data_IF_018699701178
#
_entry.id   IF_018699701178
#
_cell.length_a   1.000
_cell.length_b   1.000
_cell.length_c   1.000
_cell.angle_alpha   90.00
_cell.angle_beta   90.00
_cell.angle_gamma   90.00
#
_symmetry.space_group_name_H-M   'P 1'
#
loop_
_entity.id
_entity.type
_entity.pdbx_description
1 polymer ?
#
# COMPACT_ATOMS: atom_id res chain seq x y z
N UNK A 1 3.60 9.52 8.79
CA UNK A 1 3.54 9.62 9.96
C UNK A 1 4.60 9.15 10.50
N UNK A 2 4.42 8.47 11.07
CA UNK A 2 5.87 7.14 11.95
C UNK A 2 7.02 7.80 12.18
N UNK A 3 7.88 7.64 10.88
CA UNK A 3 8.96 8.28 10.66
C UNK A 3 9.25 9.97 10.95
N UNK A 4 8.30 10.68 10.33
CA UNK A 4 8.49 12.51 10.83
C UNK A 4 8.48 12.43 12.20
N UNK A 5 7.31 11.54 13.22
CA UNK A 5 7.30 11.54 14.58
C UNK A 5 8.54 11.25 15.08
N UNK A 6 9.56 10.62 14.76
CA UNK A 6 10.48 9.78 15.49
C UNK A 6 11.80 11.39 15.20
N UNK A 7 11.38 11.99 13.96
CA UNK A 7 12.61 13.07 13.82
C UNK A 7 12.22 14.67 14.05
N UNK A 8 10.96 14.46 14.93
CA UNK A 8 9.99 15.84 15.10
C UNK A 8 11.34 16.72 15.67
N UNK A 9 11.44 17.82 15.39
CA UNK A 9 12.82 18.98 16.54
C UNK A 9 11.99 20.22 16.95
N UNK A 10 11.92 20.59 17.37
CA UNK A 10 11.12 22.04 17.96
C UNK A 10 11.44 23.10 17.40
N UNK A 11 10.57 23.80 16.86
CA UNK A 11 10.62 24.78 16.05
C UNK A 11 10.65 26.04 16.59
N UNK A 12 11.34 27.21 16.08
CA UNK A 12 11.83 28.49 16.68
C UNK A 12 10.98 29.65 15.82
N UNK A 13 10.49 29.41 14.84
CA UNK A 13 9.97 30.67 14.24
C UNK A 13 8.18 30.54 14.55
N UNK A 14 7.79 31.63 14.88
CA UNK A 14 6.39 31.99 15.54
C UNK A 14 5.43 31.42 14.12
N UNK A 15 6.05 32.03 13.33
CA UNK A 15 4.40 31.71 12.01
C UNK A 15 4.60 30.49 11.34
N UNK A 16 5.46 29.67 11.32
CA UNK A 16 5.82 28.45 11.44
C UNK A 16 5.03 27.73 12.02
N UNK A 17 5.27 28.27 13.59
CA UNK A 17 4.49 27.69 14.36
C UNK A 17 3.30 27.55 14.58
N UNK A 18 2.58 28.77 14.12
CA UNK A 18 1.00 29.34 14.13
C UNK A 18 0.25 28.50 12.88
N UNK A 19 1.24 28.76 11.94
CA UNK A 19 1.11 27.79 10.61
C UNK A 19 0.97 26.07 10.93
N UNK A 20 2.00 25.41 11.75
CA UNK A 20 1.47 23.87 11.74
C UNK A 20 -0.04 23.86 13.16
N UNK A 21 0.10 24.84 14.20
CA UNK A 21 -1.33 24.80 14.73
C UNK A 21 -2.33 24.73 14.26
N UNK A 22 -2.53 25.69 13.08
CA UNK A 22 -3.80 25.96 12.46
C UNK A 22 -4.16 24.83 11.64
N UNK A 23 -3.03 24.29 10.45
CA UNK A 23 -3.22 22.73 9.89
C UNK A 23 -3.77 22.15 11.14
N UNK A 24 -2.98 21.60 12.43
CA UNK A 24 -3.41 20.75 12.78
C UNK A 24 -5.29 20.99 13.80
N UNK A 25 -5.42 21.94 13.78
CA UNK A 25 -6.71 22.77 14.13
C UNK A 25 -7.56 22.72 13.28
N UNK A 26 -7.38 22.20 12.00
CA UNK A 26 -7.97 22.68 10.79
C UNK A 26 -8.26 20.97 10.02
N UNK A 27 -7.44 20.19 10.86
CA UNK A 27 -7.64 18.95 10.74
C UNK A 27 -8.83 18.08 11.67
N UNK A 28 -7.92 18.52 12.96
CA UNK A 28 -9.68 18.37 14.05
C UNK A 28 -10.99 18.63 13.27
N UNK A 29 -10.65 19.28 13.44
CA UNK A 29 -12.24 20.58 12.65
C UNK A 29 -13.05 19.60 11.21
N UNK A 30 -11.90 19.06 10.56
CA UNK A 30 -12.29 18.19 9.62
C UNK A 30 -12.35 16.98 10.19
N UNK A 31 -12.03 16.42 11.43
CA UNK A 31 -12.01 14.68 11.72
C UNK A 31 -13.60 15.02 12.61
N UNK A 32 -14.05 16.23 12.69
CA UNK A 32 -15.03 16.10 13.71
C UNK A 32 -16.52 15.91 12.78
N UNK A 33 -16.49 16.71 11.38
CA UNK A 33 -17.21 16.93 10.21
C UNK A 33 -17.46 15.76 9.17
N UNK A 34 -16.47 15.28 8.82
CA UNK A 34 -16.08 14.52 7.67
C UNK A 34 -15.85 12.33 8.47
N UNK A 35 -15.68 12.75 9.79
CA UNK A 35 -15.27 11.35 10.37
C UNK A 35 -13.89 10.81 10.07
N UNK A 36 -13.70 9.59 10.25
CA UNK A 36 -12.45 9.36 10.28
C UNK A 36 -11.83 9.29 8.39
N UNK A 37 -10.33 9.62 8.27
CA UNK A 37 -9.90 9.66 7.10
C UNK A 37 -8.58 8.26 7.43
N UNK A 38 -7.96 7.85 6.33
CA UNK A 38 -7.14 6.62 6.23
C UNK A 38 -6.19 7.07 5.01
N UNK A 39 -5.25 7.18 5.36
CA UNK A 39 -3.83 7.34 4.67
C UNK A 39 -3.47 5.16 4.15
N UNK A 40 -3.94 4.50 4.55
CA UNK A 40 -3.99 3.18 4.19
C UNK A 40 -3.43 2.54 2.90
N UNK A 41 -2.51 1.94 2.38
CA UNK A 41 -1.98 1.37 1.31
C UNK A 41 -1.17 2.72 1.10
N UNK A 42 -0.56 3.91 1.33
CA UNK A 42 0.05 5.03 1.08
C UNK A 42 1.94 4.50 1.35
N UNK A 43 2.15 3.20 0.41
CA UNK A 43 3.90 2.97 0.12
C UNK A 43 5.13 3.84 0.07
N UNK A 44 6.15 3.76 0.29
CA UNK A 44 7.46 4.70 -0.29
C UNK A 44 7.20 3.94 -1.67
N UNK A 45 6.86 4.93 -2.60
CA UNK A 45 7.31 4.50 -4.17
C UNK A 45 8.73 5.40 -4.96
N UNK A 46 9.36 6.21 -3.72
CA UNK A 46 10.24 6.97 -4.55
C UNK A 46 11.08 6.47 -5.15
N UNK A 47 11.81 5.16 -4.91
CA UNK A 47 12.74 4.68 -5.58
C UNK A 47 12.21 3.19 -6.67
N UNK A 48 10.47 3.16 -7.19
CA UNK A 48 9.79 2.83 -8.06
C UNK A 48 10.03 3.83 -9.09
N UNK A 49 9.64 5.34 -8.60
CA UNK A 49 9.91 6.66 -9.28
C UNK A 49 11.01 6.89 -10.67
N UNK A 50 12.40 6.59 -9.22
CA UNK A 50 13.55 6.76 -9.59
C UNK A 50 13.97 5.76 -11.00
N UNK A 51 13.17 4.35 -11.16
CA UNK A 51 13.53 3.31 -11.72
C UNK A 51 12.56 3.52 -13.62
N UNK A 52 11.62 4.12 -13.32
CA UNK A 52 10.72 4.70 -14.15
C UNK A 52 11.48 5.82 -15.14
N UNK A 53 12.16 6.70 -14.10
CA UNK A 53 12.92 7.79 -14.77
C UNK A 53 14.28 7.68 -15.90
N UNK A 54 14.98 6.34 -15.67
CA UNK A 54 15.85 5.59 -16.27
C UNK A 54 15.41 4.73 -17.11
N UNK A 55 13.66 4.57 -17.75
CA UNK A 55 13.55 3.81 -18.20
C UNK A 55 13.48 2.13 -18.11
N UNK A 56 13.43 1.73 -16.73
CA UNK A 56 12.96 0.52 -16.09
C UNK A 56 11.78 0.02 -16.10
N UNK A 57 11.37 -1.30 -15.92
CA UNK A 57 10.08 -1.43 -15.96
C UNK A 57 9.91 -1.95 -14.40
N UNK A 58 8.73 -1.74 -14.00
CA UNK A 58 8.19 -2.07 -12.35
C UNK A 58 7.91 -3.49 -12.50
N UNK A 59 7.94 -3.94 -11.38
CA UNK A 59 7.69 -5.49 -11.06
C UNK A 59 5.87 -5.18 -10.66
N UNK A 60 5.08 -6.18 -10.79
CA UNK A 60 3.86 -6.59 -10.25
C UNK A 60 3.38 -5.83 -9.07
N UNK A 61 4.36 -6.19 -7.96
CA UNK A 61 4.00 -5.21 -6.51
C UNK A 61 4.45 -3.90 -6.30
N UNK A 62 5.23 -3.48 -7.40
CA UNK A 62 5.68 -2.22 -7.15
C UNK A 62 4.63 -1.46 -8.16
N UNK A 63 3.87 -1.88 -9.25
CA UNK A 63 2.94 -1.24 -9.98
C UNK A 63 1.54 -1.04 -9.00
N UNK A 64 1.51 -2.35 -8.24
CA UNK A 64 0.39 -2.04 -7.11
C UNK A 64 0.41 -1.68 -5.73
N UNK A 65 1.51 -1.17 -5.86
CA UNK A 65 2.17 -0.20 -4.65
C UNK A 65 1.48 0.98 -4.99
N UNK A 66 2.15 1.66 -6.59
CA UNK A 66 1.25 2.88 -7.36
C UNK A 66 -0.07 3.32 -7.08
N UNK A 67 -1.23 1.81 -7.36
CA UNK A 67 -2.33 1.69 -7.45
C UNK A 67 -2.75 2.22 -5.72
N UNK A 68 -2.20 1.71 -5.11
CA UNK A 68 -2.72 1.63 -3.34
C UNK A 68 -2.30 3.10 -3.11
N UNK A 69 -1.93 3.88 -3.45
CA UNK A 69 -0.95 5.30 -3.65
C UNK A 69 -2.30 5.96 -4.15
N UNK A 70 -2.79 5.53 -5.17
CA UNK A 70 -3.93 6.54 -5.95
C UNK A 70 -5.30 6.29 -5.43
N UNK A 71 -5.49 4.88 -4.84
CA UNK A 71 -6.94 4.48 -4.53
C UNK A 71 -6.91 5.39 -3.26
N UNK A 72 -5.46 5.82 -2.76
CA UNK A 72 -5.56 6.35 -1.13
C UNK A 72 -5.81 8.27 -1.72
N UNK A 73 -5.29 8.71 -2.84
CA UNK A 73 -5.37 9.85 -3.45
C UNK A 73 -7.40 10.26 -3.36
N UNK A 74 -7.37 9.07 -3.72
CA UNK A 74 -9.26 8.73 -4.39
C UNK A 74 -10.16 8.78 -2.96
N UNK A 75 -9.73 8.80 -2.06
CA UNK A 75 -10.26 8.57 -0.70
C UNK A 75 -9.78 9.83 -0.44
N UNK A 76 -8.73 10.24 -0.31
CA UNK A 76 -8.55 11.30 0.42
C UNK A 76 -9.40 12.82 -0.44
N UNK A 77 -9.22 12.65 -1.01
CA UNK A 77 -10.17 14.11 -2.39
C UNK A 77 -11.57 13.60 -1.94
N UNK A 78 -11.92 12.30 -1.96
CA UNK A 78 -13.73 12.17 -1.21
C UNK A 78 -13.88 12.88 0.21
N UNK A 79 -12.64 12.03 1.28
CA UNK A 79 -12.89 12.78 2.61
C UNK A 79 -12.89 14.45 2.63
N UNK A 80 -12.15 15.27 1.50
CA UNK A 80 -11.79 16.56 1.53
C UNK A 80 -13.32 17.31 0.85
N UNK A 81 -14.16 16.58 -0.04
CA UNK A 81 -15.56 16.87 0.09
C UNK A 81 -16.55 17.21 0.75
N UNK A 82 -16.12 16.49 1.72
CA UNK A 82 -17.05 15.79 2.65
C UNK A 82 -17.05 16.62 3.90
N UNK A 83 -15.92 16.62 4.42
CA UNK A 83 -15.64 17.32 5.47
C UNK A 83 -15.54 18.69 5.33
N UNK A 84 -15.29 19.78 4.56
CA UNK A 84 -15.69 21.12 4.82
C UNK A 84 -16.99 21.42 4.49
N UNK A 85 -18.01 20.53 4.72
CA UNK A 85 -19.69 20.83 4.53
C UNK A 85 -20.47 20.98 3.85
N UNK A 86 -20.44 20.61 2.74
CA UNK A 86 -21.10 20.45 1.62
C UNK A 86 -22.39 19.37 1.10
N UNK A 87 -22.66 18.83 2.46
CA UNK A 87 -24.01 18.17 1.83
C UNK A 87 -24.87 18.27 3.38
N UNK A 88 -25.49 19.28 3.00
CA UNK A 88 -27.39 19.75 3.63
C UNK A 88 -27.82 19.92 2.52
N UNK A 89 -28.85 19.68 2.38
CA UNK A 89 -30.03 20.01 1.28
C UNK A 89 -30.87 21.63 1.81
N UNK A 90 -30.57 22.35 3.16
CA UNK A 90 -30.99 22.94 4.04
C UNK A 90 -29.91 24.56 4.19
N UNK A 91 -29.19 24.58 3.18
CA UNK A 91 -27.79 25.49 3.47
C UNK A 91 -28.74 26.84 2.18
N UNK A 92 -29.11 28.10 2.60
CA UNK A 92 -29.46 29.04 1.38
C UNK A 92 -28.11 29.20 0.98
N UNK A 93 -28.42 29.53 -0.25
CA UNK A 93 -27.53 29.84 -1.26
C UNK A 93 -26.68 31.20 -0.52
N UNK A 94 -25.54 31.57 -0.66
CA UNK A 94 -24.68 32.40 -0.34
C UNK A 94 -25.64 33.85 -1.11
N UNK A 95 -25.78 34.98 -0.28
CA UNK A 95 -26.54 35.60 -0.90
C UNK A 95 -25.72 36.13 -1.97
N UNK A 96 -24.44 36.02 -2.41
CA UNK A 96 -23.53 36.95 -3.48
C UNK A 96 -23.20 36.16 -4.83
N UNK A 97 -23.92 34.69 -4.89
CA UNK A 97 -23.73 33.93 -6.00
C UNK A 97 -22.24 33.44 -5.92
N UNK A 98 -21.20 33.36 -5.36
CA UNK A 98 -20.12 32.83 -5.26
C UNK A 98 -20.30 31.13 -4.61
N UNK A 99 -20.09 30.09 -5.18
CA UNK A 99 -20.12 28.48 -5.04
C UNK A 99 -18.68 28.21 -4.36
N UNK A 100 -18.02 29.40 -3.71
CA UNK A 100 -16.56 29.26 -3.28
C UNK A 100 -16.95 28.32 -1.34
N UNK A 101 -16.11 26.63 -1.78
CA UNK A 101 -16.07 26.21 -1.02
C UNK A 101 -15.25 27.33 0.39
N UNK A 102 -15.41 27.03 1.36
CA UNK A 102 -15.06 27.19 2.73
C UNK A 102 -13.43 26.99 2.83
N UNK A 103 -12.12 27.57 2.34
CA UNK A 103 -10.84 27.74 2.16
C UNK A 103 -10.31 27.35 3.82
N UNK A 104 -9.76 26.58 4.05
CA UNK A 104 -9.16 26.13 5.20
C UNK A 104 -7.54 25.87 5.16
N UNK A 105 -7.02 26.13 5.89
CA UNK A 105 -5.18 26.12 5.88
C UNK A 105 -4.63 24.36 5.17
N UNK A 106 -5.67 23.18 4.86
CA UNK A 106 -5.34 22.12 4.41
C UNK A 106 -6.19 22.25 3.13
N UNK A 107 -7.25 22.79 2.68
CA UNK A 107 -7.53 22.75 1.02
C UNK A 107 -6.63 23.05 -0.09
N UNK A 108 -5.51 23.35 0.03
CA UNK A 108 -4.17 23.35 -0.94
C UNK A 108 -3.68 22.02 -0.85
N UNK A 109 -3.88 21.71 -0.07
CA UNK A 109 -3.05 20.15 0.14
C UNK A 109 -4.37 19.47 -0.51
N UNK A 110 -5.30 19.27 -0.27
CA UNK A 110 -6.15 18.61 -1.13
C UNK A 110 -6.52 18.53 -2.41
N UNK A 111 -6.44 19.64 -2.88
CA UNK A 111 -6.53 20.30 -4.44
C UNK A 111 -4.98 19.92 -5.22
N UNK A 112 -3.81 19.85 -4.67
CA UNK A 112 -2.70 19.02 -5.39
C UNK A 112 -2.89 17.56 -5.48
N UNK A 113 -4.12 16.78 -5.05
CA UNK A 113 -4.18 15.62 -4.94
C UNK A 113 -4.82 14.95 -6.14
N UNK A 114 -4.21 13.99 -7.16
CA UNK A 114 -4.89 13.70 -8.51
C UNK A 114 -4.81 12.55 -8.38
N UNK A 115 -5.86 11.96 -7.83
CA UNK A 115 -6.21 10.16 -8.25
C UNK A 115 -6.12 9.71 -9.15
N UNK A 116 -6.00 10.45 -10.85
CA UNK A 116 -5.55 9.33 -11.70
C UNK A 116 -5.85 8.21 -11.93
N UNK A 117 -7.03 8.16 -11.70
CA UNK A 117 -8.58 6.88 -11.91
C UNK A 117 -8.21 6.12 -12.97
N UNK A 118 -7.92 6.80 -14.55
CA UNK A 118 -7.67 5.90 -15.61
C UNK A 118 -6.51 5.16 -15.89
N UNK A 119 -4.95 5.81 -14.81
CA UNK A 119 -3.67 4.92 -14.80
C UNK A 119 -4.11 3.76 -13.77
N UNK A 120 -5.03 3.96 -12.96
CA UNK A 120 -5.02 2.70 -11.82
C UNK A 120 -5.74 1.80 -12.49
N UNK A 121 -7.19 2.35 -13.10
CA UNK A 121 -8.19 1.11 -13.69
C UNK A 121 -7.34 0.56 -14.85
N UNK A 122 -6.57 0.79 -15.17
CA UNK A 122 -5.70 0.16 -16.25
C UNK A 122 -4.52 -0.88 -15.94
N UNK A 123 -4.31 -0.37 -14.50
CA UNK A 123 -3.13 -1.56 -13.91
C UNK A 123 -3.91 -2.92 -13.19
N UNK A 124 -5.02 -2.35 -12.65
CA UNK A 124 -6.01 -3.24 -11.86
C UNK A 124 -6.66 -3.83 -13.04
N UNK A 125 -6.78 -3.66 -14.18
CA UNK A 125 -7.34 -4.45 -15.22
C UNK A 125 -6.56 -5.75 -15.85
N UNK A 126 -5.01 -5.02 -15.97
CA UNK A 126 -4.30 -6.29 -15.85
C UNK A 126 -3.69 -7.09 -14.95
N UNK A 127 -3.12 -6.50 -13.83
CA UNK A 127 -2.82 -7.05 -12.75
C UNK A 127 -4.06 -7.38 -11.58
N UNK A 128 -4.23 -8.33 -11.50
CA UNK A 128 -5.76 -9.23 -10.32
C UNK A 128 -4.79 -9.25 -9.44
N UNK A 129 -3.96 -9.69 -8.88
CA UNK A 129 -2.95 -9.90 -7.65
C UNK A 129 -1.43 -9.93 -7.87
N UNK A 130 -1.06 -9.91 -6.76
CA UNK A 130 0.47 -10.12 -6.68
C UNK A 130 1.79 -11.39 -7.90
N UNK A 131 0.44 -12.52 -7.69
CA UNK A 131 0.99 -13.38 -8.43
C UNK A 131 0.24 -13.43 -10.07
N UNK A 132 -0.76 -13.03 -10.70
CA UNK A 132 -1.57 -13.18 -10.66
C UNK A 132 -2.03 -11.79 -12.47
N UNK A 133 -1.55 -12.45 -13.83
CA UNK A 133 -2.04 -11.49 -14.87
C UNK A 133 -2.85 -11.70 -15.36
N UNK A 134 -3.72 -11.03 -15.66
CA UNK A 134 -5.47 -11.40 -16.17
C UNK A 134 -5.06 -11.69 -17.11
N UNK A 135 -5.65 -12.66 -18.33
CA UNK A 135 -5.73 -13.25 -19.37
C UNK A 135 -6.26 -12.66 -20.64
N UNK A 136 -6.93 -11.21 -20.15
CA UNK A 136 -7.02 -10.15 -21.21
C UNK A 136 -6.28 -8.97 -20.80
N UNK A 137 -5.26 -9.17 -20.19
CA UNK A 137 -4.09 -7.77 -19.98
C UNK A 137 -3.30 -7.24 -21.91
N UNK A 138 -3.26 -8.62 -22.75
CA UNK A 138 -3.09 -7.93 -23.43
C UNK A 138 -3.52 -9.38 -24.66
N UNK A 139 -4.46 -9.28 -25.91
CA UNK A 139 -4.78 -9.86 -26.75
C UNK A 139 -3.65 -11.37 -27.12
N UNK A 140 -2.50 -11.25 -27.14
CA UNK A 140 -1.52 -11.87 -26.96
C UNK A 140 -1.29 -13.27 -26.14
N UNK A 141 -1.61 -12.34 -24.70
CA UNK A 141 -1.38 -13.21 -23.77
C UNK A 141 -2.41 -14.15 -23.39
N UNK A 142 -3.70 -13.85 -24.17
CA UNK A 142 -5.12 -14.41 -24.19
C UNK A 142 -5.00 -15.60 -25.11
N UNK A 143 -4.47 -15.53 -26.43
CA UNK A 143 -4.49 -16.25 -27.46
C UNK A 143 -3.05 -17.27 -26.77
N UNK A 144 -2.01 -16.93 -26.27
CA UNK A 144 -0.96 -17.66 -25.55
C UNK A 144 -1.79 -18.88 -24.54
N UNK A 145 -2.35 -18.34 -23.46
CA UNK A 145 -2.75 -18.76 -22.74
C UNK A 145 -3.70 -19.81 -22.98
N UNK A 146 -4.54 -19.53 -24.35
CA UNK A 146 -5.42 -20.72 -24.99
C UNK A 146 -4.66 -21.86 -25.51
N UNK A 147 -3.67 -21.08 -26.15
CA UNK A 147 -3.29 -22.21 -26.89
C UNK A 147 -2.44 -23.38 -26.04
N UNK A 148 -2.14 -22.94 -24.74
CA UNK A 148 -1.42 -23.70 -23.48
C UNK A 148 -2.61 -24.49 -23.15
N UNK A 149 -3.75 -24.11 -22.73
CA UNK A 149 -4.79 -25.15 -22.41
C UNK A 149 -4.80 -26.19 -23.23
N UNK A 150 -5.03 -25.89 -24.80
CA UNK A 150 -5.77 -26.75 -25.64
C UNK A 150 -4.31 -27.71 -25.78
N UNK A 151 -2.80 -26.95 -25.67
CA UNK A 151 -1.88 -28.39 -25.62
C UNK A 151 -1.80 -29.20 -24.38
N UNK A 152 -2.20 -28.88 -23.49
CA UNK A 152 -1.97 -29.77 -21.83
C UNK A 152 -3.47 -30.46 -22.12
N UNK A 153 -4.45 -30.00 -22.76
CA UNK A 153 -5.33 -31.15 -22.87
C UNK A 153 -4.69 -32.11 -23.99
N UNK A 154 -4.31 -31.89 -24.93
CA UNK A 154 -3.24 -33.21 -25.97
C UNK A 154 -2.97 -33.96 -25.55
N UNK A 155 -1.94 -33.58 -24.73
CA UNK A 155 -0.81 -33.95 -24.19
C UNK A 155 -1.61 -34.97 -22.99
N UNK A 156 -2.94 -34.26 -21.90
CA UNK A 156 -3.38 -35.84 -21.39
C UNK A 156 -4.47 -36.53 -21.91
N UNK A 157 -4.80 -36.22 -22.92
CA UNK A 157 -5.42 -37.13 -23.59
C UNK A 157 -4.49 -38.58 -24.23
N UNK A 158 -3.40 -37.87 -24.81
CA UNK A 158 -2.38 -39.03 -25.43
C UNK A 158 -1.79 -39.67 -24.10
N UNK A 159 -1.70 -39.61 -22.79
CA UNK A 159 -1.05 -39.99 -21.78
C UNK A 159 -2.25 -40.68 -21.26
N UNK A 160 -3.41 -40.27 -21.44
CA UNK A 160 -4.39 -40.97 -20.53
C UNK A 160 -4.75 -42.26 -21.49
N UNK A 161 -4.23 -42.25 -22.53
CA UNK A 161 -4.31 -43.32 -23.99
C UNK A 161 -3.16 -44.22 -23.50
N UNK A 162 -2.40 -43.94 -22.92
CA UNK A 162 -1.38 -44.84 -22.69
C UNK A 162 -1.56 -45.94 -21.31
N UNK A 163 -2.06 -45.03 -19.96
CA UNK A 163 -2.56 -45.25 -19.17
C UNK A 163 -3.63 -46.09 -19.36
N UNK A 164 -4.36 -46.28 -20.24
CA UNK A 164 -5.57 -47.42 -20.26
C UNK A 164 -5.25 -48.15 -20.82
N UNK A 165 -4.34 -48.21 -21.68
CA UNK A 165 -3.49 -49.41 -21.93
C UNK A 165 -3.10 -50.57 -21.31
N UNK A 166 -3.09 -51.87 -21.48
CA UNK A 166 -3.61 -52.53 -20.29
C UNK A 166 -1.61 -53.26 -20.35
N UNK A 167 -1.37 -53.19 -21.54
CA UNK A 167 0.09 -53.46 -21.27
C UNK A 167 1.04 -52.32 -21.09
N UNK A 168 1.09 -51.23 -21.42
CA UNK A 168 1.40 -50.29 -20.77
C UNK A 168 1.24 -49.53 -19.15
N UNK A 169 0.01 -49.67 -18.80
CA UNK A 169 -0.20 -49.69 -17.45
C UNK A 169 0.47 -51.15 -16.64
N UNK A 170 0.95 -52.25 -17.25
CA UNK A 170 1.72 -53.16 -16.04
C UNK A 170 3.07 -52.91 -15.78
N UNK A 171 3.38 -51.59 -16.64
CA UNK A 171 4.73 -51.34 -16.78
C UNK A 171 5.09 -50.27 -15.95
N UNK A 172 4.30 -49.30 -15.38
CA UNK A 172 3.91 -48.31 -14.71
C UNK A 172 3.98 -48.30 -13.47
N UNK A 173 4.63 -47.84 -12.10
CA UNK A 173 4.36 -47.97 -11.01
C UNK A 173 3.31 -47.46 -10.52
N UNK A 174 3.12 -46.28 -10.77
CA UNK A 174 1.74 -45.38 -10.64
C UNK A 174 0.98 -45.34 -11.85
N UNK A 175 -0.24 -45.48 -12.28
CA UNK A 175 -1.24 -44.74 -13.11
C UNK A 175 -2.02 -43.31 -12.80
N UNK A 176 -0.39 -42.76 -13.06
CA UNK A 176 -0.78 -41.18 -13.17
C UNK A 176 -0.05 -40.44 -13.47
N UNK A 177 -0.33 -39.42 -14.17
CA UNK A 177 0.71 -38.29 -15.00
C UNK A 177 1.11 -37.52 -14.07
N UNK A 178 2.62 -37.48 -14.02
CA UNK A 178 3.45 -36.51 -13.59
C UNK A 178 4.11 -35.65 -14.29
N UNK A 179 4.60 -34.34 -13.18
CA UNK A 179 5.43 -33.23 -13.91
C UNK A 179 6.50 -33.26 -13.49
N UNK A 180 7.98 -33.58 -13.85
CA UNK A 180 8.83 -32.80 -13.95
C UNK A 180 9.88 -31.95 -15.02
N UNK A 181 10.52 -31.20 -14.44
CA UNK A 181 11.50 -30.01 -14.78
C UNK A 181 10.79 -29.53 -15.97
N UNK A 182 9.07 -29.22 -15.42
CA UNK A 182 8.21 -28.59 -16.82
C UNK A 182 7.95 -29.47 -18.03
N UNK A 183 8.04 -30.83 -17.58
CA UNK A 183 7.27 -32.12 -18.44
C UNK A 183 6.54 -33.20 -18.01
N UNK A 184 5.42 -32.96 -18.92
CA UNK A 184 4.64 -34.44 -18.48
C UNK A 184 5.63 -35.67 -18.39
N UNK A 185 5.16 -36.15 -17.68
CA UNK A 185 5.67 -37.77 -17.77
C UNK A 185 5.40 -38.84 -16.91
N UNK A 186 5.49 -39.98 -17.38
CA UNK A 186 4.87 -41.66 -16.71
C UNK A 186 5.49 -41.78 -15.66
N UNK A 187 5.59 -42.38 -14.36
CA UNK A 187 6.26 -42.96 -13.48
C UNK A 187 6.38 -44.45 -13.95
N UNK A 188 7.75 -44.64 -14.20
CA UNK A 188 7.65 -46.26 -14.75
C UNK A 188 8.48 -46.89 -13.95
N UNK A 189 8.44 -48.73 -13.90
CA UNK A 189 9.09 -49.55 -12.86
C UNK A 189 10.43 -49.20 -13.89
N UNK A 190 11.47 -49.14 -12.94
CA UNK A 190 12.96 -48.88 -13.43
C UNK A 190 13.64 -50.73 -14.57
N UNK A 191 12.79 -51.53 -14.10
CA UNK A 191 13.05 -52.61 -14.74
C UNK A 191 12.16 -52.68 -16.01
N UNK A 192 11.29 -51.99 -16.01
CA UNK A 192 10.21 -51.49 -17.36
C UNK A 192 10.64 -50.64 -18.70
N UNK A 193 12.16 -49.78 -18.16
CA UNK A 193 12.83 -48.80 -19.01
C UNK A 193 12.46 -49.06 -20.28
N UNK A 194 12.47 -49.97 -20.92
CA UNK A 194 12.97 -50.60 -22.15
C UNK A 194 11.74 -50.66 -22.70
N UNK A 195 10.63 -51.07 -22.39
CA UNK A 195 9.27 -51.29 -22.46
C UNK A 195 8.23 -49.88 -22.71
N UNK A 196 9.08 -48.87 -22.15
CA UNK A 196 8.34 -47.46 -22.20
C UNK A 196 9.38 -46.24 -22.77
N UNK A 197 9.43 -46.43 -24.61
CA UNK A 197 10.16 -45.59 -25.44
C UNK A 197 9.84 -44.53 -24.62
N UNK A 198 11.10 -43.12 -24.19
CA UNK A 198 11.18 -42.06 -23.96
C UNK A 198 12.33 -41.61 -23.39
N UNK A 199 12.33 -40.18 -22.87
CA UNK A 199 13.43 -39.62 -22.03
C UNK A 199 13.16 -39.99 -20.73
N UNK A 200 14.07 -40.13 -19.48
CA UNK A 200 14.38 -39.71 -18.09
C UNK A 200 14.69 -38.73 -17.93
N UNK A 201 13.54 -37.54 -17.12
CA UNK A 201 13.95 -36.59 -16.54
C UNK A 201 14.36 -36.51 -15.14
N UNK A 202 13.58 -37.50 -14.32
CA UNK A 202 13.75 -37.79 -12.73
C UNK A 202 13.73 -39.21 -12.55
N UNK A 203 14.17 -39.58 -11.38
CA UNK A 203 14.54 -40.78 -10.71
C UNK A 203 13.92 -40.81 -8.91
N UNK A 204 13.29 -41.85 -8.38
CA UNK A 204 13.05 -41.74 -7.13
C UNK A 204 13.76 -41.79 -6.53
N UNK A 205 13.78 -41.84 -5.22
CA UNK A 205 15.43 -41.38 -4.25
C UNK A 205 15.56 -43.36 -3.67
N UNK A 206 14.29 -44.27 -4.53
CA UNK A 206 14.68 -45.50 -3.99
C UNK A 206 15.66 -46.26 -5.22
N UNK A 207 15.89 -45.27 -6.59
CA UNK A 207 15.79 -45.86 -8.07
C UNK A 207 14.90 -46.70 -8.58
N UNK A 208 13.93 -47.10 -7.58
CA UNK A 208 12.92 -47.61 -8.47
C UNK A 208 11.90 -47.52 -9.22
N UNK A 209 11.50 -45.92 -9.54
CA UNK A 209 10.87 -45.55 -10.12
C UNK A 209 11.64 -44.52 -11.19
N UNK A 210 11.52 -44.25 -12.87
CA UNK A 210 12.02 -43.63 -13.67
C UNK A 210 10.94 -42.71 -13.85
N UNK A 211 10.60 -41.64 -13.90
CA UNK A 211 9.69 -40.64 -14.60
C UNK A 211 10.44 -40.30 -16.09
N UNK A 212 9.42 -40.69 -16.72
CA UNK A 212 9.44 -41.30 -18.13
C UNK A 212 8.97 -40.22 -19.36
N UNK A 213 9.06 -38.99 -20.13
CA UNK A 213 8.43 -38.51 -21.08
C UNK A 213 8.39 -39.64 -21.80
N UNK A 214 7.30 -39.75 -22.09
CA UNK A 214 7.02 -41.14 -23.81
C UNK A 214 7.31 -39.90 -24.73
N UNK A 215 8.12 -40.77 -25.94
CA UNK A 215 8.34 -40.43 -27.39
C UNK A 215 6.74 -39.92 -27.70
N UNK A 216 5.92 -40.81 -27.48
CA UNK A 216 4.54 -40.00 -28.43
C UNK A 216 4.36 -38.71 -27.87
N UNK A 217 5.01 -37.99 -26.81
CA UNK A 217 4.69 -36.79 -26.14
C UNK A 217 5.49 -35.61 -25.96
N UNK A 218 6.81 -35.89 -26.93
CA UNK A 218 8.04 -35.09 -26.68
C UNK A 218 7.85 -33.40 -27.29
N UNK A 219 7.56 -34.22 -28.79
CA UNK A 219 6.72 -32.46 -29.31
C UNK A 219 6.10 -32.10 -28.62
N UNK A 220 5.12 -32.48 -27.89
CA UNK A 220 3.96 -32.14 -27.78
C UNK A 220 4.35 -30.97 -26.08
N UNK A 221 5.40 -31.70 -25.50
CA UNK A 221 6.05 -30.99 -24.47
C UNK A 221 6.99 -29.79 -24.74
N UNK A 222 7.60 -30.02 -25.62
CA UNK A 222 8.32 -28.75 -26.33
C UNK A 222 7.51 -27.67 -27.07
N UNK A 223 6.30 -27.94 -27.73
CA UNK A 223 5.67 -26.89 -27.85
C UNK A 223 5.00 -25.75 -26.59
N UNK A 224 4.21 -26.57 -25.83
CA UNK A 224 3.96 -26.50 -24.42
C UNK A 224 4.96 -25.76 -23.98
N UNK A 225 6.23 -25.95 -23.25
CA UNK A 225 7.51 -25.43 -23.12
C UNK A 225 7.99 -23.94 -23.82
N UNK A 226 7.95 -24.40 -25.04
CA UNK A 226 8.07 -23.02 -25.69
C UNK A 226 7.32 -21.74 -25.69
N UNK A 227 5.60 -22.28 -25.35
CA UNK A 227 4.34 -21.43 -25.04
C UNK A 227 4.88 -20.62 -23.62
N UNK A 228 4.90 -21.42 -22.49
CA UNK A 228 5.31 -20.79 -21.29
C UNK A 228 6.36 -19.95 -21.52
N UNK A 229 7.49 -20.25 -22.26
CA UNK A 229 8.67 -19.04 -22.30
C UNK A 229 7.64 -17.67 -22.60
N UNK A 230 6.74 -18.06 -24.33
CA UNK A 230 5.94 -16.77 -24.88
C UNK A 230 5.13 -15.96 -24.11
N UNK A 231 5.12 -17.00 -22.91
CA UNK A 231 4.05 -16.23 -21.61
C UNK A 231 4.63 -15.44 -20.97
N UNK A 232 5.88 -15.91 -20.45
CA UNK A 232 6.85 -15.05 -19.32
C UNK A 232 7.15 -13.81 -20.63
N UNK A 233 7.55 -13.92 -21.36
CA UNK A 233 8.38 -12.87 -22.44
C UNK A 233 6.87 -11.83 -22.54
N UNK A 234 5.84 -12.14 -23.13
CA UNK A 234 4.46 -11.46 -23.11
C UNK A 234 4.13 -10.50 -21.88
N UNK A 235 4.11 -11.24 -20.48
CA UNK A 235 4.52 -10.39 -19.22
C UNK A 235 4.89 -9.65 -19.11
N UNK A 236 6.39 -9.75 -19.78
CA UNK A 236 7.58 -8.85 -19.46
C UNK A 236 7.10 -7.60 -20.34
N UNK A 237 6.20 -7.63 -21.49
CA UNK A 237 5.79 -6.73 -22.45
C UNK A 237 4.92 -5.70 -21.62
N UNK A 238 4.06 -6.48 -21.28
CA UNK A 238 2.75 -6.08 -20.51
C UNK A 238 2.94 -5.46 -19.40
N UNK A 239 3.93 -5.57 -18.16
CA UNK A 239 4.94 -4.86 -17.45
C UNK A 239 5.08 -3.48 -17.80
N UNK A 240 6.33 -3.68 -19.26
CA UNK A 240 6.82 -2.69 -19.87
C UNK A 240 6.00 -1.82 -20.32
N UNK A 241 4.42 -1.81 -20.52
CA UNK A 241 3.99 -1.02 -21.23
C UNK A 241 2.93 -0.57 -20.11
N UNK A 242 2.84 -0.60 -18.88
CA UNK A 242 2.38 -0.40 -17.87
C UNK A 242 3.37 0.91 -16.74
N UNK A 243 4.39 0.32 -17.52
CA UNK A 243 5.55 0.80 -16.35
C UNK A 243 5.79 2.45 -17.14
N UNK A 244 5.83 2.07 -18.76
CA UNK A 244 5.59 3.67 -19.56
C UNK A 244 4.30 4.45 -19.27
N UNK A 245 3.37 4.19 -19.17
CA UNK A 245 2.12 4.43 -19.40
C UNK A 245 2.58 5.33 -17.31
N UNK A 246 3.02 4.86 -17.09
CA UNK A 246 3.12 5.10 -15.40
C UNK A 246 4.22 6.00 -15.26
N UNK A 247 5.11 5.82 -16.15
CA UNK A 247 5.88 7.19 -16.55
C UNK A 247 5.76 8.59 -16.70
N UNK A 248 4.75 8.38 -17.63
CA UNK A 248 4.00 9.45 -18.02
C UNK A 248 3.65 10.17 -16.64
N UNK A 249 3.31 9.63 -15.73
CA UNK A 249 2.40 10.58 -14.64
C UNK A 249 3.32 10.85 -13.20
N UNK A 250 4.97 10.34 -13.53
CA UNK A 250 5.84 10.21 -12.43
C UNK A 250 5.69 11.82 -11.29
N UNK A 251 5.72 12.59 -11.95
CA UNK A 251 5.77 14.03 -11.26
C UNK A 251 4.61 14.15 -10.35
N UNK A 252 3.56 13.75 -11.07
CA UNK A 252 1.89 13.85 -10.22
C UNK A 252 1.94 12.70 -8.81
N UNK A 253 2.05 11.73 -9.29
CA UNK A 253 2.63 10.55 -8.60
C UNK A 253 3.76 11.15 -7.24
N UNK A 254 5.09 11.23 -7.82
CA UNK A 254 5.51 12.00 -6.80
C UNK A 254 5.27 12.91 -5.83
N UNK A 255 3.76 13.70 -6.14
CA UNK A 255 3.67 14.90 -5.64
C UNK A 255 2.10 14.64 -4.81
N UNK A 256 1.21 13.48 -4.57
CA UNK A 256 0.55 12.89 -4.15
C UNK A 256 0.88 12.09 -3.17
N UNK A 257 2.03 11.21 -3.32
CA UNK A 257 2.86 10.64 -2.22
C UNK A 257 3.39 11.55 -1.08
N UNK A 258 4.05 12.85 -1.43
CA UNK A 258 4.41 13.91 -0.49
C UNK A 258 2.91 14.57 -0.20
N UNK A 259 1.94 14.99 -0.35
CA UNK A 259 1.04 15.61 -0.02
C UNK A 259 0.49 14.56 1.01
N UNK A 260 0.15 13.19 0.39
CA UNK A 260 -0.76 12.01 1.41
C UNK A 260 -0.03 12.20 2.58
N UNK A 261 1.54 11.84 2.19
CA UNK A 261 2.59 11.52 3.65
C UNK A 261 2.13 12.76 4.73
N UNK A 262 2.11 14.15 3.96
CA UNK A 262 2.25 15.33 4.82
C UNK A 262 0.60 15.15 5.57
N UNK A 263 -0.38 15.19 5.18
CA UNK A 263 -1.72 15.12 4.90
C UNK A 263 -1.96 13.95 6.53
N UNK A 264 -1.42 12.45 6.13
CA UNK A 264 -1.43 11.59 7.47
C UNK A 264 -0.49 12.08 8.36
N UNK A 265 0.86 12.94 8.43
CA UNK A 265 1.22 13.31 9.69
C UNK A 265 0.63 14.50 10.05
N UNK A 266 0.24 15.21 9.75
CA UNK A 266 -0.94 16.58 10.42
C UNK A 266 -2.35 15.56 11.13
N UNK A 267 -2.94 15.10 9.97
CA UNK A 267 -4.12 14.40 10.78
C UNK A 267 -3.79 13.17 11.76
N UNK A 268 -2.52 12.80 12.05
CA UNK A 268 -2.13 11.98 12.76
C UNK A 268 -1.93 12.87 14.18
N UNK A 269 -1.50 14.04 14.05
CA UNK A 269 -1.42 15.15 15.62
C UNK A 269 -2.81 15.87 15.65
N UNK A 270 -3.90 15.86 14.87
CA UNK A 270 -4.92 15.87 15.19
C UNK A 270 -5.80 14.56 15.83
N UNK A 271 -5.71 13.57 15.46
CA UNK A 271 -6.21 12.33 16.12
C UNK A 271 -5.57 11.91 17.60
N UNK A 272 -3.97 12.48 17.39
CA UNK A 272 -3.54 12.41 18.72
C UNK A 272 -4.07 13.47 19.91
N UNK A 273 -4.26 14.58 19.58
CA UNK A 273 -4.86 15.49 20.45
C UNK A 273 -6.43 15.38 20.85
N UNK A 274 -7.31 14.52 19.89
CA UNK A 274 -8.56 14.14 20.82
C UNK A 274 -8.60 12.94 21.75
N UNK A 275 -7.53 12.51 21.87
CA UNK A 275 -7.22 11.14 22.84
C UNK A 275 -6.67 11.64 24.08
N UNK A 276 -6.26 13.00 24.35
CA UNK A 276 -6.06 13.65 25.51
C UNK A 276 -6.92 15.17 25.88
N UNK A 277 -8.12 15.56 24.69
CA UNK A 277 -9.14 16.73 24.94
C UNK A 277 -7.77 18.12 24.72
N UNK A 278 -6.97 17.40 23.87
CA UNK A 278 -5.85 18.85 23.59
C UNK A 278 -6.41 19.98 22.50
N UNK A 279 -6.14 21.37 23.76
CA UNK A 279 -6.39 22.49 22.76
C UNK A 279 -5.28 22.65 22.16
N UNK A 280 -5.32 23.88 21.15
CA UNK A 280 -4.33 24.49 20.93
C UNK A 280 -3.46 25.55 21.82
N UNK A 281 -2.42 25.42 21.56
CA UNK A 281 -1.41 26.88 22.73
C UNK A 281 -1.61 28.16 22.36
N UNK A 282 -1.71 29.41 22.33
CA UNK A 282 -1.13 30.13 21.78
C UNK A 282 -0.11 30.48 22.20
N UNK A 283 1.17 30.57 21.47
CA UNK A 283 2.39 31.16 21.41
C UNK A 283 2.78 32.51 21.43
N UNK A 284 3.78 32.88 22.16
CA UNK A 284 3.99 34.25 22.55
C UNK A 284 5.81 34.44 22.53
N UNK A 285 6.19 35.88 22.03
CA UNK A 285 7.33 35.72 22.31
C UNK A 285 7.99 36.82 23.13
N UNK A 286 7.24 37.27 24.58
CA UNK A 286 6.89 37.88 25.94
C UNK A 286 7.80 36.98 26.95
N UNK A 287 8.28 35.57 26.71
CA UNK A 287 8.69 34.97 27.80
C UNK A 287 7.52 34.86 28.58
N UNK A 288 5.71 34.72 28.29
CA UNK A 288 5.24 34.44 29.34
C UNK A 288 4.75 32.65 29.41
N UNK A 289 4.49 32.19 30.48
CA UNK A 289 3.64 30.82 30.36
C UNK A 289 2.40 31.40 31.13
N UNK A 290 1.07 30.94 30.64
CA UNK A 290 -0.60 30.63 31.44
C UNK A 290 -1.07 29.47 31.08
N UNK A 291 -1.12 28.68 31.82
CA UNK A 291 -1.60 27.51 31.91
C UNK A 291 -2.36 27.06 32.42
N UNK A 292 -3.91 27.19 31.75
CA UNK A 292 -5.42 26.49 33.13
C UNK A 292 -5.29 25.32 32.51
N UNK A 293 -5.81 24.79 34.08
CA UNK A 293 -6.23 23.57 33.69
C UNK A 293 -5.47 22.28 33.17
N UNK A 294 -3.71 22.78 33.03
CA UNK A 294 -2.93 21.28 32.42
C UNK A 294 -3.10 20.31 33.07
N UNK A 295 -2.97 19.51 32.20
CA UNK A 295 -3.12 17.89 32.15
C UNK A 295 -2.08 17.44 31.78
N UNK A 296 -1.01 16.25 32.53
CA UNK A 296 0.28 15.92 31.85
C UNK A 296 -0.34 14.85 31.00
N UNK A 297 -0.11 15.51 30.08
CA UNK A 297 -0.67 14.22 28.71
C UNK A 297 -0.24 12.37 29.17
N UNK A 298 0.56 12.03 29.36
CA UNK A 298 1.16 10.73 29.67
C UNK A 298 0.18 10.00 31.11
N UNK A 299 -0.34 10.69 31.66
CA UNK A 299 -0.90 9.95 33.03
C UNK A 299 -2.04 9.73 32.76
N UNK A 300 -3.06 8.98 33.59
CA UNK A 300 -4.53 8.48 33.31
C UNK A 300 -5.50 9.77 33.73
N UNK A 301 -6.09 9.87 32.77
CA UNK A 301 -7.01 10.72 32.51
C UNK A 301 -7.74 11.28 33.19
N UNK A 302 -8.29 9.66 34.38
CA UNK A 302 -9.49 9.84 35.43
C UNK A 302 -8.73 10.29 36.66
N UNK A 303 -7.32 10.33 36.67
CA UNK A 303 -6.17 10.09 38.09
C UNK A 303 -5.53 11.40 38.33
N UNK A 304 -4.93 12.11 36.79
CA UNK A 304 -4.91 13.15 37.12
C UNK A 304 -5.29 14.72 37.21
N UNK A 305 -4.46 15.08 37.79
CA UNK A 305 -4.89 16.39 38.64
C UNK A 305 -4.64 17.85 38.23
N UNK A 306 -5.68 18.68 37.39
CA UNK A 306 -5.04 19.20 36.87
C UNK A 306 -4.70 20.86 37.89
N UNK A 307 -3.12 21.26 36.87
CA UNK A 307 -2.62 22.35 37.53
C UNK A 307 -2.75 24.12 36.88
N UNK A 308 -2.77 25.12 37.69
CA UNK A 308 -2.99 26.60 37.01
C UNK A 308 -1.52 26.57 37.28
N UNK A 309 -0.93 27.10 36.07
CA UNK A 309 0.26 27.99 36.10
C UNK A 309 0.65 29.02 35.35
N UNK A 310 1.11 30.33 36.20
CA UNK A 310 1.23 31.45 35.34
C UNK A 310 2.79 31.94 35.66
N UNK A 311 3.64 32.96 34.87
CA UNK A 311 5.07 33.78 34.49
C UNK A 311 4.96 33.78 34.03
N UNK A 312 5.79 35.20 34.29
CA UNK A 312 6.44 36.08 33.00
C UNK A 312 5.91 37.40 33.03
N UNK A 313 4.27 37.69 33.55
CA UNK A 313 3.64 38.66 33.79
C UNK A 313 4.11 39.70 34.91
N UNK A 314 3.11 39.14 36.00
CA UNK A 314 3.44 40.05 37.92
C UNK A 314 4.74 39.48 38.14
N UNK A 315 5.13 37.95 38.28
CA UNK A 315 6.63 37.81 38.54
C UNK A 315 7.82 37.04 37.31
N UNK A 316 8.85 36.68 37.58
CA UNK A 316 9.28 36.35 36.89
C UNK A 316 10.43 35.46 37.63
N UNK A 317 10.09 34.66 38.61
CA UNK A 317 10.53 33.45 39.25
C UNK A 317 9.29 32.74 40.39
N UNK A 318 8.67 31.39 39.91
CA UNK A 318 7.68 30.41 40.79
C UNK A 318 9.07 29.77 41.52
N UNK A 319 9.01 29.81 43.08
CA UNK A 319 9.35 28.50 43.45
C UNK A 319 8.12 27.83 44.27
N UNK A 320 8.24 26.09 44.00
CA UNK A 320 7.52 25.43 44.18
C UNK A 320 8.14 24.80 45.81
N UNK A 321 7.62 24.61 46.83
CA UNK A 321 8.08 24.26 47.98
C UNK A 321 7.14 23.12 48.62
N UNK A 322 7.91 22.00 48.81
CA UNK A 322 6.48 21.07 50.00
C UNK A 322 7.50 19.99 50.10
N UNK A 323 6.68 18.89 50.52
CA UNK A 323 7.37 17.12 50.47
C UNK A 323 7.53 16.87 49.40
N UNK A 324 7.99 15.54 48.64
CA UNK A 324 8.10 15.09 47.65
C UNK A 324 7.00 14.14 47.07
N UNK A 325 6.49 14.14 47.30
CA UNK A 325 4.76 13.32 47.54
C UNK A 325 3.64 14.52 46.90
N UNK A 326 3.94 15.57 47.50
CA UNK A 326 3.29 16.70 47.12
C UNK A 326 3.15 16.94 45.57
N UNK A 327 3.36 16.75 44.54
CA UNK A 327 3.34 16.24 43.12
C UNK A 327 4.41 17.58 42.50
N UNK A 328 5.56 18.19 43.11
CA UNK A 328 6.54 19.00 42.62
C UNK A 328 6.75 18.79 41.27
N UNK A 329 7.65 17.49 41.07
CA UNK A 329 7.82 17.02 40.45
C UNK A 329 7.22 16.90 39.07
N UNK A 330 6.36 15.92 39.61
CA UNK A 330 4.60 16.24 38.26
C UNK A 330 4.43 17.77 37.80
N UNK A 331 4.27 18.57 38.64
CA UNK A 331 4.03 19.99 38.53
C UNK A 331 4.79 20.36 37.31
N UNK A 332 6.38 20.03 37.84
CA UNK A 332 6.96 20.80 36.70
C UNK A 332 7.67 20.38 35.27
N UNK A 333 7.08 18.45 35.23
CA UNK A 333 7.02 17.64 34.21
C UNK A 333 5.89 18.24 33.13
N UNK A 334 4.78 18.49 33.81
CA UNK A 334 3.66 18.38 33.28
C UNK A 334 3.91 20.11 32.62
N UNK A 335 4.51 21.23 33.14
CA UNK A 335 4.72 22.02 32.31
C UNK A 335 5.77 22.32 31.44
N UNK A 336 6.99 21.44 31.15
CA UNK A 336 7.91 21.04 30.41
C UNK A 336 7.23 20.20 29.66
N UNK A 337 6.41 19.46 29.48
CA UNK A 337 5.68 18.86 28.34
C UNK A 337 4.17 19.73 27.45
N UNK A 338 3.93 20.88 28.02
CA UNK A 338 2.59 21.72 27.72
C UNK A 338 3.29 22.99 26.81
#
# INVERSE_FOLDING_TARGET
AKKRCLTLTPGTDINEINLLQLQTKDALNRLFKGGRISFSGVHDIRDSLKRLEIGASLSITELLRVCSLLEAAKRSKAFSRTSIGHTGPDRPAAADGTDELPVDSLTGFFDQIEPLTPLCDEIRRCILSEDEIADDASSTLRSIRKSMRGMNDKIRAQMNSMINNTTTRSYLQDAVITMRDGRYCLPVKAEAKSQVPGMVHDQSSSGSTLFIEPLAVVNLNNEYKALLIKEKEEIEVILANLSNLTAGYSMQLHTDYNVLTELDFIFAKAAFAQTYNGVAPTFNTDGRINIKKGRHPLLDAKKVVPIDVRLGEDFTLLIITGPNTGGKTVSLKTVGLL
#
